data_IF_257044725150
#
_entry.id   IF_257044725150
#
_cell.length_a   1.000
_cell.length_b   1.000
_cell.length_c   1.000
_cell.angle_alpha   90.00
_cell.angle_beta   90.00
_cell.angle_gamma   90.00
#
_symmetry.space_group_name_H-M   'P 1'
#
loop_
_entity.id
_entity.type
_entity.pdbx_description
1 polymer ?
#
# COMPACT_ATOMS: atom_id res chain seq x y z
N UNK A 1 23.58 15.54 0.18
CA UNK A 1 22.81 14.61 -0.99
C UNK A 1 21.77 14.61 -0.86
N UNK A 2 20.64 15.04 -1.52
CA UNK A 2 19.44 14.27 -1.12
C UNK A 2 19.21 12.99 -1.29
N UNK A 3 18.31 12.57 -0.36
CA UNK A 3 17.83 10.64 -0.98
C UNK A 3 16.66 10.60 -1.36
N UNK A 4 16.58 10.17 -2.42
CA UNK A 4 15.24 9.69 -2.86
C UNK A 4 14.31 8.77 -2.77
N UNK A 5 13.87 8.13 -2.64
CA UNK A 5 12.91 6.99 -1.82
C UNK A 5 12.51 6.01 -3.06
N UNK A 6 12.72 4.86 -3.29
CA UNK A 6 11.61 4.43 -4.41
C UNK A 6 10.95 3.38 -3.52
N UNK A 7 9.48 3.60 -3.99
CA UNK A 7 8.76 2.54 -3.61
C UNK A 7 8.70 1.46 -4.39
N UNK A 8 8.02 1.69 -5.46
CA UNK A 8 8.30 0.50 -6.88
C UNK A 8 9.70 0.91 -8.14
N UNK A 9 9.46 0.04 -9.06
CA UNK A 9 10.08 -0.08 -9.58
C UNK A 9 10.07 1.16 -11.21
N UNK A 10 8.79 1.68 -11.41
CA UNK A 10 8.70 2.58 -11.87
C UNK A 10 8.93 3.86 -11.95
N UNK A 11 9.38 4.17 -10.03
CA UNK A 11 9.51 5.06 -9.35
C UNK A 11 11.12 5.30 -9.95
N UNK A 12 11.53 4.13 -10.10
CA UNK A 12 13.56 4.61 -10.61
C UNK A 12 13.70 5.36 -11.50
N UNK A 13 13.00 5.48 -12.60
CA UNK A 13 13.04 6.54 -14.08
C UNK A 13 13.35 7.88 -13.44
N UNK A 14 13.20 8.44 -12.72
CA UNK A 14 13.53 10.10 -11.97
C UNK A 14 14.84 9.75 -11.35
N UNK A 15 15.79 10.98 -11.47
CA UNK A 15 16.74 12.04 -11.21
C UNK A 15 17.91 10.85 -10.85
N UNK A 16 18.69 11.05 -11.68
CA UNK A 16 20.06 9.83 -11.76
C UNK A 16 21.11 11.08 -10.72
N UNK A 17 21.02 12.43 -10.42
CA UNK A 17 22.19 12.65 -9.49
C UNK A 17 21.37 12.53 -8.15
N UNK A 18 20.58 12.01 -7.39
CA UNK A 18 20.18 11.74 -5.83
C UNK A 18 20.61 10.11 -5.69
N UNK A 19 20.68 9.92 -4.15
CA UNK A 19 20.97 8.77 -3.74
C UNK A 19 19.68 8.14 -3.66
N UNK A 20 19.56 7.16 -4.31
CA UNK A 20 18.29 5.91 -4.26
C UNK A 20 18.39 4.99 -3.72
N UNK A 21 17.25 5.28 -2.55
CA UNK A 21 17.20 4.47 -1.61
C UNK A 21 15.59 3.63 -1.70
N UNK A 22 15.49 1.94 -2.15
CA UNK A 22 14.53 1.24 -2.16
C UNK A 22 14.16 0.88 -0.84
N UNK A 23 12.47 0.61 -1.08
CA UNK A 23 12.19 0.09 0.30
C UNK A 23 12.04 -1.31 0.56
N UNK A 24 12.27 -2.20 -0.67
CA UNK A 24 11.99 -3.69 -0.76
C UNK A 24 12.54 -4.12 -1.76
N UNK A 25 12.41 -5.61 -1.80
CA UNK A 25 12.58 -6.38 -3.04
C UNK A 25 11.53 -6.04 -4.32
N UNK A 26 10.54 -6.01 -4.07
CA UNK A 26 9.08 -5.29 -4.74
C UNK A 26 9.44 -4.21 -5.64
N UNK A 27 10.68 -3.34 -5.49
CA UNK A 27 11.11 -2.72 -6.56
C UNK A 27 11.91 -3.46 -7.31
N UNK A 28 12.74 -4.37 -7.12
CA UNK A 28 12.84 -4.98 -8.79
C UNK A 28 11.92 -5.70 -9.65
N UNK A 29 12.53 -5.84 -11.01
CA UNK A 29 11.75 -5.95 -12.15
C UNK A 29 12.65 -6.39 -13.43
N UNK A 30 11.37 -6.75 -13.78
CA UNK A 30 12.23 -7.16 -15.08
C UNK A 30 11.11 -6.12 -16.53
N UNK A 31 12.15 -5.23 -17.02
CA UNK A 31 11.92 -4.55 -18.04
C UNK A 31 11.34 -5.38 -19.58
N UNK A 32 10.44 -5.67 -19.77
CA UNK A 32 10.13 -6.43 -20.86
C UNK A 32 10.72 -5.66 -22.22
N UNK A 33 10.67 -4.32 -22.29
CA UNK A 33 10.80 -3.35 -22.92
C UNK A 33 12.25 -3.75 -23.48
N UNK A 34 13.01 -3.51 -22.47
CA UNK A 34 14.61 -3.52 -22.48
C UNK A 34 15.50 -4.86 -22.57
N UNK A 35 14.46 -6.05 -22.02
CA UNK A 35 14.60 -7.21 -21.64
C UNK A 35 15.46 -7.34 -20.71
N UNK A 36 15.76 -6.70 -19.89
CA UNK A 36 16.76 -6.56 -18.86
C UNK A 36 16.14 -6.84 -17.45
N UNK A 37 16.99 -7.47 -16.90
CA UNK A 37 16.51 -7.44 -14.92
C UNK A 37 17.07 -6.44 -14.35
N UNK A 38 16.13 -6.03 -13.56
CA UNK A 38 16.91 -4.93 -12.06
C UNK A 38 16.59 -5.00 -11.15
N UNK A 39 17.79 -6.05 -10.83
CA UNK A 39 18.20 -6.61 -9.06
C UNK A 39 18.91 -5.28 -8.45
N UNK A 40 18.11 -4.18 -7.86
CA UNK A 40 18.09 -3.73 -7.17
C UNK A 40 19.23 -3.82 -5.85
N UNK A 41 20.02 -3.74 -5.50
CA UNK A 41 20.95 -3.64 -4.17
C UNK A 41 19.82 -2.93 -2.80
N UNK A 42 19.00 -3.93 -2.36
CA UNK A 42 18.19 -3.29 -1.05
C UNK A 42 19.37 -3.55 0.20
N UNK A 43 19.68 -1.88 0.30
CA UNK A 43 20.51 -1.49 1.72
C UNK A 43 19.90 -2.36 2.82
N UNK A 44 19.20 -2.57 3.12
CA UNK A 44 19.02 -3.25 4.54
C UNK A 44 18.07 -4.79 4.64
N UNK A 45 18.27 -5.64 5.58
CA UNK A 45 17.71 -6.88 5.57
C UNK A 45 16.10 -6.77 5.89
N UNK A 46 15.11 -7.75 5.18
CA UNK A 46 13.84 -7.73 5.52
C UNK A 46 13.92 -7.67 6.91
N UNK A 47 12.68 -6.82 7.51
CA UNK A 47 12.33 -7.17 8.85
C UNK A 47 12.14 -7.95 9.61
N UNK A 48 11.27 -9.23 8.78
CA UNK A 48 11.13 -10.28 9.18
C UNK A 48 12.42 -11.44 8.52
N UNK A 49 13.07 -11.32 8.49
CA UNK A 49 14.72 -11.94 8.37
C UNK A 49 14.72 -12.43 9.77
N UNK A 50 14.87 -11.26 10.99
CA UNK A 50 15.09 -12.04 12.18
C UNK A 50 13.95 -12.33 12.77
N UNK A 51 13.31 -14.06 13.07
CA UNK A 51 12.54 -14.25 13.76
C UNK A 51 12.39 -13.90 15.16
N UNK A 52 13.12 -12.95 15.85
CA UNK A 52 12.43 -12.87 17.22
C UNK A 52 11.72 -11.57 16.94
N UNK A 53 11.56 -11.06 15.76
CA UNK A 53 11.44 -9.90 14.76
C UNK A 53 9.82 -10.17 14.47
N UNK A 54 9.60 -11.18 14.07
CA UNK A 54 8.21 -11.53 13.74
C UNK A 54 7.46 -12.49 14.50
N UNK A 55 8.16 -12.98 15.32
CA UNK A 55 7.20 -13.72 16.52
C UNK A 55 6.58 -12.07 17.33
N UNK A 56 7.22 -10.94 17.72
CA UNK A 56 7.01 -10.42 18.25
C UNK A 56 6.09 -9.39 17.19
N UNK A 57 6.27 -9.01 16.01
CA UNK A 57 5.08 -8.31 15.07
C UNK A 57 3.82 -9.10 15.19
N UNK A 58 4.10 -10.71 14.77
CA UNK A 58 2.86 -11.49 14.86
C UNK A 58 1.79 -11.34 15.93
N UNK A 59 2.64 -11.26 17.23
CA UNK A 59 1.84 -10.67 18.34
C UNK A 59 1.61 -9.39 18.43
N UNK A 60 1.94 -8.56 17.16
CA UNK A 60 1.15 -7.20 17.60
C UNK A 60 -0.08 -7.44 16.33
N UNK A 61 0.15 -7.66 15.34
CA UNK A 61 -0.77 -8.30 14.13
C UNK A 61 -2.16 -8.65 14.78
N UNK A 62 -1.91 -9.71 15.59
CA UNK A 62 -3.25 -10.42 16.59
C UNK A 62 -4.35 -9.79 16.84
N UNK A 63 -3.46 -8.76 18.10
CA UNK A 63 -4.23 -7.73 18.77
C UNK A 63 -4.67 -7.05 17.85
N UNK A 64 -4.17 -6.00 16.70
CA UNK A 64 -4.88 -5.04 15.69
C UNK A 64 -5.76 -5.93 15.16
N UNK A 65 -5.33 -7.43 14.11
CA UNK A 65 -6.63 -7.68 14.08
C UNK A 65 -7.98 -7.93 14.59
N UNK A 66 -8.17 -8.58 16.13
CA UNK A 66 -9.06 -8.63 16.86
C UNK A 66 -9.66 -7.55 17.08
N UNK A 67 -8.90 -5.74 17.53
CA UNK A 67 -9.49 -4.63 17.31
C UNK A 67 -10.10 -3.95 16.45
N UNK A 68 -9.50 -4.09 15.41
CA UNK A 68 -10.15 -4.07 13.86
C UNK A 68 -11.19 -4.77 13.22
N UNK A 69 -11.30 -6.14 13.92
CA UNK A 69 -12.75 -6.83 14.06
C UNK A 69 -13.72 -6.41 14.52
N UNK A 70 -13.50 -6.17 16.07
CA UNK A 70 -14.42 -5.51 17.00
C UNK A 70 -14.98 -4.03 16.07
N UNK A 71 -13.87 -3.35 15.81
CA UNK A 71 -15.11 -2.22 15.33
C UNK A 71 -15.38 -2.21 13.70
N UNK A 72 -14.78 -3.09 13.17
CA UNK A 72 -15.41 -3.73 11.56
C UNK A 72 -17.25 -4.40 11.92
N UNK A 73 -17.29 -5.09 12.74
CA UNK A 73 -18.18 -5.53 13.15
C UNK A 73 -19.27 -4.85 13.57
N UNK A 74 -19.12 -3.93 14.67
CA UNK A 74 -19.93 -2.89 15.20
C UNK A 74 -20.04 -2.16 13.82
N UNK A 75 -19.38 -1.62 12.86
CA UNK A 75 -20.05 -0.65 12.33
C UNK A 75 -20.67 -1.34 10.70
N UNK A 76 -20.53 -2.89 10.70
CA UNK A 76 -21.18 -3.67 9.59
C UNK A 76 -22.45 -3.69 10.32
N UNK A 77 -22.82 -3.77 11.28
CA UNK A 77 -24.36 -4.45 12.21
C UNK A 77 -24.65 -2.78 12.22
N UNK A 78 -24.25 -1.65 12.18
CA UNK A 78 -24.65 -0.47 12.01
C UNK A 78 -25.49 -0.57 10.41
N UNK A 79 -24.20 -0.30 9.41
CA UNK A 79 -24.29 -0.07 8.25
C UNK A 79 -25.69 -1.21 7.35
N UNK A 80 -25.91 -2.41 8.12
CA UNK A 80 -27.03 -3.38 7.48
C UNK A 80 -27.82 -3.71 8.47
N UNK A 81 -28.02 -2.62 9.26
CA UNK A 81 -29.16 -2.75 10.42
C UNK A 81 -29.59 -4.19 10.71
N UNK A 82 -28.26 -4.95 11.10
CA UNK A 82 -28.34 -6.52 11.25
C UNK A 82 -27.52 -6.28 13.25
N UNK A 83 -28.28 -7.60 13.71
CA UNK A 83 -27.37 -8.04 14.91
C UNK A 83 -26.42 -9.49 15.24
N UNK A 84 -25.37 -9.29 14.12
CA UNK A 84 -24.49 -10.61 14.31
C UNK A 84 -23.31 -10.16 14.89
N UNK A 85 -23.23 -11.94 15.38
CA UNK A 85 -21.53 -11.81 16.29
C UNK A 85 -20.45 -11.50 15.98
N UNK A 86 -19.24 -10.95 16.42
CA UNK A 86 -17.76 -10.78 16.14
C UNK A 86 -17.76 -11.97 14.97
N UNK A 87 -17.94 -13.12 15.89
CA UNK A 87 -17.60 -14.82 14.54
C UNK A 87 -18.25 -14.47 13.17
N UNK A 88 -19.78 -14.22 13.29
CA UNK A 88 -20.10 -14.02 12.06
C UNK A 88 -19.48 -13.33 11.20
N UNK A 89 -18.77 -12.43 11.70
CA UNK A 89 -18.39 -10.91 10.65
C UNK A 89 -16.84 -11.48 10.62
N UNK A 90 -15.95 -12.23 11.12
CA UNK A 90 -14.85 -12.89 11.21
C UNK A 90 -14.93 -14.01 10.11
N UNK A 91 -15.97 -14.99 9.60
CA UNK A 91 -16.13 -15.86 9.13
C UNK A 91 -16.10 -15.16 7.68
N UNK A 92 -16.78 -14.23 7.37
CA UNK A 92 -16.89 -13.52 6.60
C UNK A 92 -15.77 -12.75 5.81
N UNK A 93 -15.13 -11.62 6.90
CA UNK A 93 -14.01 -11.30 6.66
C UNK A 93 -12.73 -11.09 7.01
N UNK A 94 -12.55 -12.41 8.30
CA UNK A 94 -11.58 -12.62 8.94
C UNK A 94 -10.24 -12.69 7.74
N UNK A 95 -10.36 -13.61 6.56
CA UNK A 95 -9.39 -14.37 5.41
C UNK A 95 -9.00 -12.26 5.40
N UNK A 96 -9.75 -11.80 4.71
CA UNK A 96 -9.41 -10.26 3.97
C UNK A 96 -8.88 -9.54 5.09
N UNK A 97 -9.07 -9.33 6.07
CA UNK A 97 -8.52 -8.69 7.24
C UNK A 97 -7.19 -9.12 7.76
N UNK A 98 -6.92 -10.11 7.78
CA UNK A 98 -5.55 -10.74 8.12
C UNK A 98 -4.15 -10.23 6.71
N UNK A 99 -5.09 -9.95 5.70
CA UNK A 99 -3.87 -9.70 4.53
C UNK A 99 -3.95 -8.22 4.86
N UNK A 100 -4.91 -8.31 4.53
CA UNK A 100 -4.97 -6.61 5.00
C UNK A 100 -3.83 -5.70 5.83
N UNK A 101 -4.33 -6.51 7.10
CA UNK A 101 -2.98 -6.23 8.53
C UNK A 101 -1.70 -6.07 7.89
N UNK A 102 -1.68 -7.69 7.87
CA UNK A 102 0.36 -7.89 7.34
C UNK A 102 0.84 -7.23 6.39
N UNK A 103 0.05 -7.10 5.00
CA UNK A 103 0.38 -6.08 3.90
C UNK A 103 0.81 -4.90 4.20
N UNK A 104 -0.27 -4.25 4.99
CA UNK A 104 -0.15 -2.35 5.81
C UNK A 104 1.17 -2.68 6.46
N UNK A 105 1.21 -2.85 7.78
CA UNK A 105 2.44 -3.07 8.42
C UNK A 105 3.80 -4.03 7.60
N UNK A 106 4.30 -4.91 7.11
CA UNK A 106 5.11 -5.01 6.18
C UNK A 106 5.30 -3.50 6.00
N UNK A 107 4.68 -2.20 4.93
CA UNK A 107 5.10 -1.86 4.25
C UNK A 107 5.62 -0.61 5.17
N UNK A 108 4.43 -0.56 6.35
CA UNK A 108 5.10 0.22 7.51
C UNK A 108 6.26 0.08 8.02
N UNK A 109 6.92 -1.00 8.64
CA UNK A 109 8.08 -1.51 8.88
C UNK A 109 9.40 -1.39 8.16
N UNK A 110 8.74 -1.25 6.63
CA UNK A 110 10.01 -1.33 5.03
C UNK A 110 10.16 0.44 5.85
N UNK A 111 9.23 1.80 5.91
CA UNK A 111 9.68 2.38 6.21
C UNK A 111 10.26 3.55 7.65
N UNK A 112 9.77 2.49 8.42
CA UNK A 112 10.03 2.42 9.97
C UNK A 112 11.75 2.59 9.94
N UNK A 113 12.29 1.50 8.97
CA UNK A 113 13.29 1.50 9.05
C UNK A 113 14.37 2.52 8.11
N UNK A 114 14.10 3.42 8.06
CA UNK A 114 14.48 4.73 7.40
C UNK A 114 15.05 5.49 8.36
N UNK A 115 16.02 6.24 8.27
CA UNK A 115 16.67 6.71 8.96
C UNK A 115 16.18 8.29 9.42
N UNK A 116 15.59 8.65 10.94
CA UNK A 116 14.94 9.84 10.83
C UNK A 116 15.91 11.29 11.05
N UNK A 117 17.02 11.22 11.23
CA UNK A 117 17.23 11.92 10.98
C UNK A 117 17.91 12.64 9.01
N UNK A 118 17.90 11.93 8.56
CA UNK A 118 18.04 11.92 6.87
C UNK A 118 16.69 13.25 6.33
N UNK A 119 17.09 13.60 5.24
CA UNK A 119 15.80 14.21 4.74
C UNK A 119 15.51 13.29 3.18
N UNK A 120 14.48 13.26 2.93
CA UNK A 120 13.93 12.28 1.52
C UNK A 120 13.38 13.22 0.77
N UNK A 121 13.09 12.76 -0.82
CA UNK A 121 12.41 12.87 -1.34
C UNK A 121 11.71 12.03 -1.98
N UNK A 122 10.81 12.18 -2.45
CA UNK A 122 9.79 11.19 -3.32
C UNK A 122 8.49 11.38 -3.95
N UNK A 123 8.28 10.88 -5.17
CA UNK A 123 7.71 11.01 -6.20
C UNK A 123 5.80 11.14 -5.27
N UNK A 124 4.93 11.38 -5.58
CA UNK A 124 3.27 11.00 -5.03
C UNK A 124 2.66 11.56 -6.88
N UNK A 125 1.94 10.72 -6.98
CA UNK A 125 0.97 10.76 -8.24
C UNK A 125 -0.02 12.06 -7.16
N UNK A 126 -0.87 12.94 -8.29
CA UNK A 126 -1.75 13.43 -7.95
C UNK A 126 -3.14 13.05 -7.58
N UNK A 127 -2.92 12.36 -8.47
CA UNK A 127 -4.70 11.13 -8.79
C UNK A 127 -5.15 10.12 -7.92
N UNK A 128 -4.10 9.90 -5.92
CA UNK A 128 -4.41 9.13 -5.49
C UNK A 128 -5.78 8.76 -5.21
N UNK A 129 -6.76 9.63 -5.86
CA UNK A 129 -8.78 9.28 -5.70
C UNK A 129 -9.08 8.16 -6.02
N UNK A 130 -8.78 7.62 -7.02
CA UNK A 130 -8.90 6.38 -8.04
C UNK A 130 -8.28 5.16 -6.65
N UNK A 131 -8.79 4.59 -5.73
CA UNK A 131 -8.25 3.61 -5.08
C UNK A 131 -9.12 1.89 -5.37
N UNK A 132 -7.74 1.33 -5.57
CA UNK A 132 -8.38 -0.58 -6.15
C UNK A 132 -9.73 -0.96 -5.41
N UNK A 133 -10.68 -0.84 -5.11
CA UNK A 133 -11.39 -1.38 -4.32
C UNK A 133 -11.99 -2.68 -4.57
N UNK A 134 -11.04 -3.93 -4.28
CA UNK A 134 -10.87 -5.22 -5.23
C UNK A 134 -12.61 -5.63 -4.27
N UNK A 135 -12.86 -6.24 -5.11
CA UNK A 135 -14.81 -6.90 -4.82
C UNK A 135 -14.47 -8.01 -4.25
N UNK A 136 -13.06 -8.91 -3.97
CA UNK A 136 -12.96 -10.18 -3.31
C UNK A 136 -11.22 -10.60 -3.06
N UNK A 137 -10.74 -11.39 -2.35
CA UNK A 137 -9.31 -11.79 -1.76
C UNK A 137 -8.84 -11.94 -2.63
N UNK A 138 -8.88 -12.66 -4.07
CA UNK A 138 -8.30 -13.03 -4.77
C UNK A 138 -7.88 -11.60 -5.85
N UNK A 139 -8.53 -11.26 -6.24
CA UNK A 139 -8.25 -9.55 -7.12
C UNK A 139 -7.80 -8.80 -5.66
N UNK A 140 -7.86 -8.97 -4.79
CA UNK A 140 -6.82 -7.89 -3.14
C UNK A 140 -5.45 -8.41 -3.41
N UNK A 141 -5.43 -10.12 -3.43
CA UNK A 141 -4.22 -10.19 -3.83
C UNK A 141 -3.33 -10.31 -4.75
N UNK A 142 -4.21 -10.00 -5.80
CA UNK A 142 -3.54 -9.31 -7.41
C UNK A 142 -2.55 -8.34 -7.12
N UNK A 143 -4.08 -7.75 -6.77
CA UNK A 143 -3.40 -5.72 -6.42
C UNK A 143 -2.32 -6.18 -5.56
N UNK A 144 -1.83 -6.63 -4.23
CA UNK A 144 -1.29 -6.60 -3.57
C UNK A 144 0.30 -6.22 -3.97
N UNK A 145 0.44 -6.75 -5.31
CA UNK A 145 2.15 -6.78 -6.02
C UNK A 145 2.24 -5.77 -7.06
N UNK A 146 0.89 -4.70 -7.18
CA UNK A 146 0.90 -4.03 -8.32
C UNK A 146 1.69 -2.72 -8.21
N UNK A 147 2.49 -2.58 -8.84
CA UNK A 147 3.37 -1.02 -8.58
C UNK A 147 2.50 -0.34 -8.29
N UNK A 148 1.16 -0.02 -8.97
CA UNK A 148 0.23 1.10 -8.75
C UNK A 148 -0.22 1.05 -7.21
N UNK A 149 -0.63 0.09 -6.45
CA UNK A 149 -0.81 -0.45 -5.20
C UNK A 149 0.44 -0.04 -4.30
N UNK A 150 1.75 -0.66 -4.46
CA UNK A 150 2.76 -0.29 -3.97
C UNK A 150 2.98 1.57 -3.47
N UNK A 151 3.09 1.94 -4.81
CA UNK A 151 3.09 3.64 -5.26
C UNK A 151 2.36 3.87 -4.07
N UNK A 152 0.88 4.06 -4.17
CA UNK A 152 0.27 4.31 -3.50
C UNK A 152 -0.07 3.95 -1.90
N UNK A 153 -0.04 2.96 -1.51
CA UNK A 153 0.01 2.49 -0.10
C UNK A 153 1.88 3.46 0.64
N UNK A 154 2.56 2.95 -0.11
CA UNK A 154 3.69 4.02 0.82
C UNK A 154 3.44 5.71 0.12
N UNK A 155 2.92 6.00 -0.76
CA UNK A 155 2.74 7.70 -0.81
C UNK A 155 1.78 7.69 0.94
N UNK A 156 0.59 6.99 1.30
CA UNK A 156 -0.11 7.38 2.34
C UNK A 156 0.19 7.68 3.71
N UNK A 157 1.63 5.96 3.71
CA UNK A 157 1.93 5.89 4.78
C UNK A 157 2.68 7.47 4.92
N UNK A 158 3.86 7.76 3.92
CA UNK A 158 4.78 8.39 4.03
C UNK A 158 3.84 10.25 3.94
N UNK A 159 3.00 10.37 3.46
CA UNK A 159 1.94 11.59 3.85
C UNK A 159 2.00 11.44 5.50
N UNK A 160 1.18 10.64 5.50
CA UNK A 160 0.63 10.61 6.92
C UNK A 160 2.15 10.78 8.06
N UNK A 161 2.91 9.95 7.63
CA UNK A 161 4.18 10.41 8.90
C UNK A 161 4.98 11.63 8.52
N UNK A 162 4.86 12.01 7.69
CA UNK A 162 5.14 13.85 7.26
C UNK A 162 4.43 14.72 8.31
N UNK A 163 3.21 14.26 8.31
CA UNK A 163 1.59 15.20 8.82
C UNK A 163 2.02 14.89 10.67
N UNK A 164 2.69 13.74 10.59
CA UNK A 164 2.92 13.56 11.82
C UNK A 164 4.41 14.25 13.05
N UNK A 165 5.17 14.77 11.70
CA UNK A 165 6.43 15.09 11.88
C UNK A 165 7.41 13.72 12.01
N UNK A 166 7.19 13.07 11.84
CA UNK A 166 7.96 11.61 12.08
C UNK A 166 9.19 11.61 11.18
N UNK A 167 8.87 11.85 10.34
CA UNK A 167 10.18 12.23 9.08
C UNK A 167 9.99 13.60 8.32
N UNK A 168 11.55 13.53 7.66
CA UNK A 168 11.75 15.14 7.10
C UNK A 168 11.51 14.73 5.46
N UNK A 169 10.41 14.73 4.72
CA UNK A 169 10.34 14.38 3.41
C UNK A 169 9.94 15.80 2.19
N UNK A 170 10.11 15.51 1.28
CA UNK A 170 9.89 16.89 0.02
C UNK A 170 8.87 15.53 -0.75
N UNK A 171 7.88 16.05 -1.11
CA UNK A 171 7.25 15.41 -2.53
C UNK A 171 7.07 16.28 -3.67
N UNK A 172 7.31 15.60 -4.72
CA UNK A 172 6.73 16.42 -6.58
C UNK A 172 5.88 15.52 -6.82
N UNK A 173 5.36 16.34 -7.30
CA UNK A 173 3.90 15.69 -8.49
C UNK A 173 4.39 14.91 -10.01
N UNK A 174 3.81 14.01 -10.04
CA UNK A 174 3.84 13.25 -10.99
C UNK A 174 2.26 13.01 -12.20
N UNK A 175 2.78 13.15 -13.24
CA UNK A 175 1.55 13.23 -14.00
C UNK A 175 1.14 11.28 -14.94
N UNK A 176 2.15 10.61 -14.08
CA UNK A 176 2.36 9.28 -14.79
C UNK A 176 0.83 8.36 -14.70
N UNK A 177 0.73 7.83 -15.26
CA UNK A 177 -0.65 6.44 -15.07
C UNK A 177 0.11 5.42 -14.88
N UNK A 178 -0.35 5.56 -13.26
CA UNK A 178 0.22 3.88 -12.69
C UNK A 178 -1.11 2.76 -12.75
N UNK A 179 -1.99 3.40 -13.60
CA UNK A 179 -2.88 2.38 -13.28
C UNK A 179 -2.69 1.06 -14.78
N UNK A 180 -1.88 1.16 -15.85
CA UNK A 180 -1.10 0.32 -16.51
C UNK A 180 -1.22 -1.41 -16.26
N UNK A 181 -0.82 -1.37 -14.81
CA UNK A 181 -0.25 -2.77 -14.28
C UNK A 181 -1.53 -3.42 -13.49
N UNK A 182 -2.48 -2.74 -13.26
CA UNK A 182 -3.82 -3.12 -12.84
C UNK A 182 -4.55 -4.03 -13.75
N UNK A 183 -5.01 -5.27 -13.28
CA UNK A 183 -5.78 -5.75 -14.38
C UNK A 183 -7.17 -5.12 -14.46
N UNK A 184 -7.12 -5.31 -16.55
CA UNK A 184 -8.45 -4.64 -17.02
C UNK A 184 -9.70 -4.35 -16.19
N UNK A 185 -10.01 -5.90 -15.54
CA UNK A 185 -11.25 -5.78 -15.18
C UNK A 185 -12.09 -5.06 -13.66
N UNK A 186 -10.57 -4.61 -13.03
CA UNK A 186 -10.55 -3.60 -12.00
C UNK A 186 -10.69 -2.13 -12.62
N UNK A 187 -10.07 -2.09 -13.28
CA UNK A 187 -9.85 -0.41 -13.99
C UNK A 187 -11.62 -0.57 -14.83
N UNK A 188 -12.38 -1.14 -15.72
CA UNK A 188 -13.84 -1.11 -16.28
C UNK A 188 -14.55 -1.13 -14.75
N UNK A 189 -14.61 -1.69 -13.56
CA UNK A 189 -15.40 -1.21 -12.50
C UNK A 189 -15.21 0.16 -11.99
N UNK A 190 -13.80 0.65 -12.07
CA UNK A 190 -14.27 2.32 -11.14
C UNK A 190 -14.91 2.73 -12.26
N UNK A 191 -14.86 2.82 -13.48
CA UNK A 191 -15.54 3.67 -13.91
C UNK A 191 -17.10 3.33 -14.11
N UNK A 192 -17.71 2.04 -14.15
CA UNK A 192 -18.76 2.02 -13.85
C UNK A 192 -19.59 2.10 -12.40
N UNK A 193 -18.53 2.02 -11.43
CA UNK A 193 -18.77 2.86 -9.95
C UNK A 193 -19.33 4.60 -9.73
N UNK A 194 -18.36 5.43 -10.39
CA UNK A 194 -17.99 6.27 -10.74
C UNK A 194 -19.43 7.12 -11.35
N UNK A 195 -19.94 6.04 -12.72
CA UNK A 195 -21.11 6.86 -13.89
C UNK A 195 -22.18 6.54 -12.80
N UNK A 196 -22.39 5.01 -11.70
CA UNK A 196 -23.53 4.94 -10.78
C UNK A 196 -23.52 5.96 -9.65
N UNK A 197 -22.70 6.32 -8.87
CA UNK A 197 -22.31 7.65 -8.08
C UNK A 197 -22.89 8.95 -8.63
N UNK A 198 -22.17 9.34 -9.86
CA UNK A 198 -22.91 10.34 -10.82
C UNK A 198 -24.34 10.57 -10.86
N UNK A 199 -24.77 9.24 -11.31
CA UNK A 199 -26.45 8.94 -11.48
C UNK A 199 -27.45 9.13 -10.40
N UNK A 200 -27.42 8.69 -8.92
CA UNK A 200 -27.24 9.04 -7.29
C UNK A 200 -27.64 10.40 -7.27
N UNK A 201 -26.60 11.18 -7.13
CA UNK A 201 -26.15 12.38 -6.95
C UNK A 201 -26.94 13.48 -7.62
N UNK A 202 -28.09 13.01 -9.48
CA UNK A 202 -28.67 13.76 -9.92
C UNK A 202 -30.15 13.20 -9.35
N UNK A 203 -30.47 12.67 -9.25
CA UNK A 203 -31.87 12.08 -8.29
C UNK A 203 -31.60 12.52 -6.80
#
# INVERSE_FOLDING_TARGET
>A
MENIIIKTFQDTKNNESKKKIFLGLHCNSYDYTERKIYDFKISKKHHWDDYNVFIKDNDYLEKLYDRLLESLSTSLNKFHACKKSKLYWEMILGPWLIYFCTNIFDRWKNIEQLSPNKSFSTEINGSLKKFLISNDIQEYKTVLTSETYNHYIFSKILIFLKDKEKIKIEFFKTNRNFDDDIPIRIKKKVIKKLFLKHLLEIL
#
